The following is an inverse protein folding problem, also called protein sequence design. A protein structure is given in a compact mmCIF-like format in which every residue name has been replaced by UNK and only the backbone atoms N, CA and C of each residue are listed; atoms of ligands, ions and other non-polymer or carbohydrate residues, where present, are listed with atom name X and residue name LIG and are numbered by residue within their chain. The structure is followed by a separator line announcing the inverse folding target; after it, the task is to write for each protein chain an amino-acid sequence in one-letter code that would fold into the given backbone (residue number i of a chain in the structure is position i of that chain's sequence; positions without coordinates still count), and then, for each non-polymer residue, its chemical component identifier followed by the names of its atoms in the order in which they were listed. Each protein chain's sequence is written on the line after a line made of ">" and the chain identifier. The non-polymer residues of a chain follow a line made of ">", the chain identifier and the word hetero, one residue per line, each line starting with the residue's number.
data_IF_524597655764
#
_entry.id   IF_524597655764
#
_cell.length_a   1.000
_cell.length_b   1.000
_cell.length_c   1.000
_cell.angle_alpha   90.00
_cell.angle_beta   90.00
_cell.angle_gamma   90.00
#
_symmetry.space_group_name_H-M   'P 1'
#
loop_
_entity.id
_entity.type
_entity.pdbx_description
1 polymer ?
#
# COMPACT_ATOMS: atom_id res chain seq x y z
N UNK A 1 -0.41 -1.26 45.15
CA UNK A 1 -1.35 -0.83 45.58
C UNK A 1 -2.54 -1.69 45.22
N UNK A 2 -3.60 -2.27 45.45
CA UNK A 2 -4.43 -3.50 44.67
C UNK A 2 -5.79 -2.18 44.50
N UNK A 3 -6.22 -2.54 42.89
CA UNK A 3 -6.96 -2.12 42.01
C UNK A 3 -8.21 -2.15 42.69
N UNK A 4 -8.49 -1.31 43.80
CA UNK A 4 -10.04 -1.63 44.27
C UNK A 4 -10.99 -0.93 43.95
N UNK A 5 -12.06 -2.06 43.20
CA UNK A 5 -13.13 -1.56 41.76
C UNK A 5 -14.01 -1.54 43.25
N UNK A 6 -14.63 -0.25 43.64
CA UNK A 6 -16.21 -0.81 44.17
C UNK A 6 -17.35 -1.55 43.11
N UNK A 7 -17.79 -2.47 43.23
CA UNK A 7 -18.16 -3.61 42.96
C UNK A 7 -18.25 -4.22 42.01
N UNK A 8 -17.14 -5.32 41.83
CA UNK A 8 -16.98 -5.95 40.20
C UNK A 8 -17.58 -6.81 40.45
N UNK A 9 -18.14 -7.06 39.17
CA UNK A 9 -18.57 -8.63 39.97
C UNK A 9 -18.00 -9.65 39.83
N UNK A 10 -18.34 -11.01 40.49
CA UNK A 10 -17.59 -12.06 40.60
C UNK A 10 -16.42 -12.12 39.65
N UNK A 11 -15.56 -12.62 39.99
CA UNK A 11 -14.19 -12.81 39.09
C UNK A 11 -14.11 -13.82 38.06
N UNK A 12 -14.95 -14.72 38.23
CA UNK A 12 -15.03 -15.57 37.48
C UNK A 12 -15.94 -15.14 36.15
N UNK A 13 -16.85 -13.96 36.19
CA UNK A 13 -17.40 -13.46 34.65
C UNK A 13 -16.82 -12.72 34.31
N UNK A 14 -15.51 -11.72 34.85
CA UNK A 14 -14.90 -11.28 34.38
C UNK A 14 -13.97 -11.94 32.84
N UNK A 15 -14.28 -11.50 31.91
CA UNK A 15 -13.50 -11.66 30.70
C UNK A 15 -12.40 -10.84 29.82
N UNK A 16 -12.48 -9.77 30.41
CA UNK A 16 -12.34 -8.54 29.52
C UNK A 16 -11.76 -7.29 30.69
N UNK A 17 -10.71 -6.41 30.73
CA UNK A 17 -10.22 -5.48 31.74
C UNK A 17 -10.19 -4.50 30.91
N UNK A 18 -10.57 -3.24 31.05
CA UNK A 18 -9.60 -1.95 30.16
C UNK A 18 -9.47 -0.72 31.25
N UNK A 19 -8.24 -0.56 31.23
CA UNK A 19 -8.04 0.62 31.94
C UNK A 19 -7.74 1.80 31.58
N UNK A 20 -7.82 3.01 31.07
CA UNK A 20 -7.33 3.66 30.35
C UNK A 20 -7.21 5.37 31.04
N UNK A 21 -6.77 6.24 30.52
CA UNK A 21 -6.77 7.53 31.11
C UNK A 21 -6.46 7.61 32.29
N UNK A 22 -5.99 7.19 33.39
CA UNK A 22 -5.84 6.85 34.66
C UNK A 22 -4.35 7.83 35.01
N UNK A 23 -4.59 8.54 35.31
CA UNK A 23 -3.57 9.85 36.23
C UNK A 23 -2.31 8.93 37.36
N UNK A 24 -3.45 7.72 37.42
CA UNK A 24 -2.30 6.90 38.41
C UNK A 24 -0.75 7.10 38.70
N UNK A 25 0.12 7.55 39.14
CA UNK A 25 1.13 7.81 39.17
C UNK A 25 1.50 5.82 40.02
N UNK A 26 0.78 5.54 40.22
CA UNK A 26 0.97 3.80 40.79
C UNK A 26 1.38 2.77 39.31
N UNK A 27 0.16 3.30 38.50
CA UNK A 27 0.67 2.47 36.96
C UNK A 27 1.60 3.44 37.03
N UNK A 28 1.77 4.47 36.54
CA UNK A 28 3.63 4.66 36.13
C UNK A 28 4.62 4.25 35.87
N UNK A 29 4.03 3.30 37.49
CA UNK A 29 6.05 2.89 38.17
C UNK A 29 5.35 1.58 37.96
N UNK A 30 4.33 0.67 37.54
CA UNK A 30 4.14 -0.67 37.42
C UNK A 30 3.91 -1.52 38.62
N UNK A 31 3.65 -0.52 39.43
CA UNK A 31 3.41 -1.32 41.29
C UNK A 31 1.88 -1.98 41.06
N UNK A 32 1.52 -2.03 40.04
CA UNK A 32 0.13 -2.79 40.63
C UNK A 32 -0.36 -4.35 40.20
N UNK A 33 -1.15 -4.79 41.16
CA UNK A 33 -1.43 -6.34 40.87
C UNK A 33 -3.08 -6.11 40.52
N UNK A 34 -3.32 -7.53 39.68
CA UNK A 34 -4.48 -7.66 39.63
C UNK A 34 -5.20 -8.60 40.47
N UNK A 35 -6.19 -8.56 40.63
CA UNK A 35 -6.51 -9.92 41.52
C UNK A 35 -7.11 -11.01 40.49
N UNK A 36 -6.83 -12.07 41.26
CA UNK A 36 -7.29 -13.59 40.18
C UNK A 36 -8.58 -13.29 39.60
N UNK A 37 -8.32 -13.32 38.26
CA UNK A 37 -9.83 -13.31 36.98
C UNK A 37 -9.66 -14.58 36.32
N UNK A 38 -10.44 -16.01 37.22
CA UNK A 38 -9.68 -17.01 35.96
C UNK A 38 -10.41 -17.17 34.58
N UNK A 39 -10.99 -16.07 34.03
CA UNK A 39 -11.28 -16.33 32.80
C UNK A 39 -10.92 -15.18 32.00
N UNK A 40 -10.15 -14.25 32.51
CA UNK A 40 -9.53 -12.71 32.03
C UNK A 40 -8.88 -13.49 30.86
N UNK A 41 -9.19 -13.09 29.61
CA UNK A 41 -8.85 -13.50 28.14
C UNK A 41 -7.99 -11.84 27.72
N UNK A 42 -8.62 -10.64 28.12
CA UNK A 42 -8.28 -9.64 27.59
C UNK A 42 -8.14 -8.60 28.61
N UNK A 43 -6.78 -8.07 28.21
CA UNK A 43 -6.16 -7.11 28.81
C UNK A 43 -6.01 -5.70 28.38
N UNK A 44 -6.08 -4.65 28.91
CA UNK A 44 -6.08 -2.94 27.83
C UNK A 44 -5.53 -2.10 29.21
N UNK A 45 -4.46 -1.79 28.83
CA UNK A 45 -3.79 -0.82 29.97
C UNK A 45 -3.28 0.58 29.30
N UNK A 46 -3.79 0.90 28.04
CA UNK A 46 -3.27 2.04 27.21
C UNK A 46 -3.87 3.77 27.75
N UNK A 47 -2.90 4.43 27.30
CA UNK A 47 -2.93 5.67 27.58
C UNK A 47 -2.60 6.06 29.37
N UNK A 48 -1.82 5.31 30.01
CA UNK A 48 -1.65 5.57 31.17
C UNK A 48 -0.31 6.04 32.12
N UNK A 49 0.60 6.64 30.62
CA UNK A 49 1.84 6.29 31.27
C UNK A 49 2.80 5.94 31.69
N UNK A 50 2.53 4.53 31.57
CA UNK A 50 3.32 3.51 32.06
C UNK A 50 4.68 3.12 31.38
N UNK A 51 5.91 3.11 32.46
CA UNK A 51 7.30 3.08 32.09
C UNK A 51 7.77 1.53 31.76
N UNK A 52 7.08 1.05 32.93
CA UNK A 52 7.56 -0.14 33.49
C UNK A 52 6.48 -1.33 33.51
N UNK A 53 6.37 -2.18 33.42
CA UNK A 53 5.32 -3.19 33.57
C UNK A 53 5.75 -4.09 34.69
N UNK A 54 5.38 -4.19 35.73
CA UNK A 54 5.90 -5.27 36.93
C UNK A 54 5.00 -6.96 36.28
N UNK A 55 5.97 -8.36 36.33
CA UNK A 55 5.17 -9.39 35.62
C UNK A 55 4.47 -9.56 36.93
N UNK A 56 4.31 -9.07 38.02
CA UNK A 56 3.54 -9.52 39.11
C UNK A 56 1.93 -9.11 39.13
N UNK A 57 1.52 -8.32 37.68
CA UNK A 57 0.12 -8.00 37.33
C UNK A 57 -0.17 -8.70 36.65
N UNK A 58 0.34 -10.04 35.90
CA UNK A 58 -0.16 -10.53 35.16
C UNK A 58 0.16 -12.19 36.15
N UNK A 59 0.93 -12.37 37.06
CA UNK A 59 1.34 -13.75 37.02
C UNK A 59 -0.04 -15.07 37.60
N UNK A 60 -1.03 -14.31 37.92
CA UNK A 60 -2.53 -14.98 38.46
C UNK A 60 -3.23 -14.92 37.19
N UNK A 61 -3.28 -14.45 36.51
CA UNK A 61 -4.08 -14.22 34.88
C UNK A 61 -3.66 -14.41 33.48
N UNK A 62 -2.71 -15.64 33.79
CA UNK A 62 -2.19 -16.73 32.75
C UNK A 62 -2.90 -16.59 31.51
N UNK A 63 -4.17 -16.86 31.37
CA UNK A 63 -5.09 -17.22 30.52
C UNK A 63 -5.35 -15.75 29.20
N UNK A 64 -4.71 -15.11 30.15
CA UNK A 64 -4.45 -13.47 29.36
C UNK A 64 -4.49 -14.00 27.33
N UNK A 65 -5.13 -13.48 26.19
CA UNK A 65 -4.87 -14.10 24.82
C UNK A 65 -5.12 -12.98 23.86
N UNK A 66 -4.52 -11.47 25.05
CA UNK A 66 -4.54 -10.07 24.04
C UNK A 66 -4.55 -9.16 25.43
N UNK A 67 -3.14 -8.29 25.02
CA UNK A 67 -2.65 -7.54 25.65
C UNK A 67 -2.08 -6.38 25.03
N UNK A 68 -2.87 -5.36 25.82
CA UNK A 68 -2.60 -4.27 25.07
C UNK A 68 -2.06 -2.85 26.02
N UNK A 69 -0.45 -2.35 25.21
CA UNK A 69 -0.52 -1.38 26.19
C UNK A 69 0.11 -0.23 25.69
N UNK A 70 -0.36 0.09 24.67
CA UNK A 70 -0.56 1.11 23.52
C UNK A 70 -0.85 2.56 24.44
N UNK A 71 0.07 3.68 23.64
CA UNK A 71 -0.25 4.80 23.85
C UNK A 71 0.85 5.27 25.67
N UNK A 72 1.45 4.26 25.75
CA UNK A 72 2.29 4.23 27.38
C UNK A 72 3.84 4.89 26.82
N UNK A 73 4.48 4.90 27.89
CA UNK A 73 6.05 5.45 27.80
C UNK A 73 6.64 4.05 28.13
N UNK A 74 6.63 2.83 27.59
CA UNK A 74 7.67 1.76 27.73
C UNK A 74 8.60 1.87 26.49
N UNK A 75 9.89 1.83 27.25
CA UNK A 75 11.55 2.14 26.40
C UNK A 75 11.86 0.59 26.29
N UNK A 76 11.23 -0.33 26.29
CA UNK A 76 11.56 -1.60 26.07
C UNK A 76 10.22 -2.52 26.04
N UNK A 77 10.29 -3.75 25.13
CA UNK A 77 9.43 -5.14 25.39
C UNK A 77 9.44 -5.35 26.67
N UNK A 78 8.71 -5.44 27.19
CA UNK A 78 8.37 -5.91 29.03
C UNK A 78 8.45 -7.49 28.95
N UNK A 79 9.74 -8.67 28.59
CA UNK A 79 9.75 -9.99 28.44
C UNK A 79 9.37 -10.47 29.57
N UNK A 80 9.57 -10.09 30.83
CA UNK A 80 8.98 -10.62 31.77
C UNK A 80 7.94 -10.83 32.18
N UNK A 81 7.01 -10.16 31.41
CA UNK A 81 5.38 -9.91 31.46
C UNK A 81 5.37 -11.17 30.65
N UNK A 82 5.61 -10.97 29.48
CA UNK A 82 5.74 -11.77 27.73
C UNK A 82 5.52 -13.14 28.38
N UNK A 83 6.57 -13.56 29.23
CA UNK A 83 7.34 -15.03 29.80
C UNK A 83 6.05 -15.43 30.74
N UNK A 84 5.51 -15.24 31.33
CA UNK A 84 4.05 -15.38 32.40
C UNK A 84 2.98 -15.34 31.08
N UNK A 85 2.75 -14.79 29.97
CA UNK A 85 1.64 -14.38 29.21
C UNK A 85 1.71 -15.93 27.44
N UNK A 86 2.12 -17.14 27.64
CA UNK A 86 2.53 -18.03 26.92
C UNK A 86 0.89 -17.86 25.61
N UNK A 87 0.16 -17.98 26.54
CA UNK A 87 -1.07 -18.09 25.32
C UNK A 87 -1.69 -16.64 24.78
N UNK A 88 -1.05 -15.78 24.72
CA UNK A 88 -0.86 -14.76 23.71
C UNK A 88 -1.13 -14.67 22.07
N UNK A 89 -2.60 -13.98 21.68
CA UNK A 89 -2.80 -14.18 20.39
C UNK A 89 -3.12 -12.64 19.91
N UNK A 90 -2.67 -11.52 20.26
CA UNK A 90 -2.70 -10.02 19.88
C UNK A 90 -1.94 -9.13 21.21
N UNK A 91 -0.86 -8.87 20.84
CA UNK A 91 -0.01 -8.07 21.73
C UNK A 91 0.12 -6.41 21.00
N UNK A 92 -0.17 -5.30 21.39
CA UNK A 92 -0.16 -4.41 21.26
C UNK A 92 0.77 -3.22 22.09
N UNK A 93 2.12 -2.69 21.87
CA UNK A 93 2.77 -2.31 22.15
C UNK A 93 3.00 -1.15 21.29
N UNK A 94 2.12 -0.39 20.70
CA UNK A 94 2.31 0.54 19.68
C UNK A 94 1.97 2.19 20.43
N UNK A 95 2.90 3.36 20.12
CA UNK A 95 2.40 4.08 20.76
C UNK A 95 3.24 4.85 21.56
N UNK A 96 4.36 3.79 22.18
CA UNK A 96 5.59 3.76 23.59
C UNK A 96 6.71 4.32 22.69
N UNK A 97 7.93 4.27 23.28
CA UNK A 97 9.42 4.93 23.60
C UNK A 97 10.11 4.33 23.49
N UNK A 98 9.32 2.53 22.88
CA UNK A 98 10.67 1.30 22.53
C UNK A 98 11.25 1.73 21.38
N UNK A 99 13.43 1.52 22.33
CA UNK A 99 13.80 1.75 20.78
C UNK A 99 14.60 0.48 20.34
N UNK A 100 14.39 -0.44 20.68
CA UNK A 100 15.25 -1.50 20.63
C UNK A 100 14.73 -2.71 21.09
N UNK A 101 14.38 -4.17 19.89
CA UNK A 101 13.45 -4.74 20.40
C UNK A 101 15.04 -5.60 20.78
N UNK A 102 15.28 -6.47 21.55
CA UNK A 102 16.08 -7.45 22.15
C UNK A 102 16.08 -8.42 22.06
N UNK A 103 17.01 -9.76 21.53
CA UNK A 103 17.11 -10.84 21.07
C UNK A 103 16.03 -11.72 22.34
N UNK A 104 15.39 -12.78 21.31
CA UNK A 104 14.36 -13.51 22.28
C UNK A 104 13.24 -12.94 22.63
N UNK A 105 13.10 -11.47 22.50
CA UNK A 105 12.17 -10.81 23.40
C UNK A 105 10.73 -11.32 23.55
N UNK A 106 10.30 -11.84 22.23
CA UNK A 106 8.98 -12.64 22.07
C UNK A 106 9.00 -14.33 21.81
N UNK A 107 10.20 -15.10 23.03
CA UNK A 107 10.48 -16.65 22.48
C UNK A 107 9.43 -17.24 23.21
N UNK A 108 8.71 -16.79 24.15
CA UNK A 108 7.39 -17.45 24.70
C UNK A 108 6.16 -17.27 24.30
N UNK A 109 5.87 -16.32 22.99
CA UNK A 109 4.44 -16.04 22.88
C UNK A 109 4.42 -16.73 21.30
N UNK A 110 5.13 -18.26 21.40
CA UNK A 110 5.01 -18.85 19.87
C UNK A 110 3.09 -19.05 19.55
N UNK A 111 2.30 -18.48 20.14
CA UNK A 111 0.98 -18.42 19.52
C UNK A 111 0.19 -17.00 18.92
N UNK A 112 0.96 -16.21 19.12
CA UNK A 112 1.00 -14.93 19.13
C UNK A 112 0.93 -15.07 17.81
N UNK A 113 -0.72 -13.85 16.77
CA UNK A 113 -1.08 -14.15 15.88
C UNK A 113 -1.25 -12.47 15.07
N UNK A 114 -0.88 -11.77 16.14
CA UNK A 114 -0.70 -9.96 15.83
C UNK A 114 -0.01 -9.28 16.88
N UNK A 115 1.13 -8.33 16.34
CA UNK A 115 2.33 -7.72 16.79
C UNK A 115 2.41 -6.30 16.42
N UNK A 116 2.16 -5.53 17.14
CA UNK A 116 1.96 -4.04 16.81
C UNK A 116 3.03 -3.55 17.49
N UNK A 117 3.86 -2.50 16.81
CA UNK A 117 4.89 -1.97 17.37
C UNK A 117 5.09 -0.71 16.66
N UNK A 118 4.47 -0.51 15.81
CA UNK A 118 3.58 1.60 15.45
C UNK A 118 3.90 2.40 16.39
N UNK A 119 4.73 3.47 15.64
CA UNK A 119 4.90 4.78 16.83
C UNK A 119 5.38 4.38 17.43
N UNK A 120 6.73 4.13 17.73
CA UNK A 120 7.90 3.54 18.52
C UNK A 120 8.87 4.76 18.23
N UNK A 121 10.05 4.39 18.67
CA UNK A 121 11.43 4.49 18.42
C UNK A 121 12.52 3.66 18.13
N UNK A 122 12.14 2.22 17.52
CA UNK A 122 12.74 1.00 17.30
C UNK A 122 13.67 1.64 15.97
N UNK A 123 14.92 1.65 16.61
CA UNK A 123 16.31 1.95 15.36
C UNK A 123 16.19 0.60 14.72
N UNK A 124 16.61 -0.67 15.43
CA UNK A 124 17.00 -1.74 14.91
C UNK A 124 16.04 -3.15 15.65
N UNK A 125 15.93 -3.83 14.64
CA UNK A 125 15.81 -5.39 14.91
C UNK A 125 17.01 -6.48 14.82
N UNK A 126 17.39 -6.22 16.27
CA UNK A 126 18.79 -7.29 16.49
C UNK A 126 18.55 -8.91 16.05
N UNK A 127 19.56 -9.02 15.75
CA UNK A 127 19.87 -10.89 15.37
C UNK A 127 18.74 -11.21 16.76
N UNK A 128 17.85 -12.50 16.02
CA UNK A 128 17.03 -13.30 16.97
C UNK A 128 16.08 -12.56 17.91
N UNK A 129 15.31 -11.01 17.59
CA UNK A 129 14.59 -10.19 17.88
C UNK A 129 13.42 -11.19 17.77
N UNK A 130 12.93 -11.27 16.98
CA UNK A 130 12.01 -12.27 16.14
C UNK A 130 11.60 -13.60 16.50
N UNK A 131 12.42 -14.49 17.13
CA UNK A 131 12.36 -15.80 17.50
C UNK A 131 11.38 -15.94 18.27
N UNK A 132 10.54 -17.41 18.38
CA UNK A 132 9.26 -17.54 19.14
C UNK A 132 7.84 -16.66 18.17
N UNK A 133 8.45 -15.74 17.18
CA UNK A 133 6.78 -15.81 16.34
C UNK A 133 6.09 -16.55 15.46
N UNK A 134 6.24 -18.00 15.62
CA UNK A 134 5.96 -18.79 14.78
C UNK A 134 4.35 -19.01 14.13
N UNK A 135 3.45 -18.27 14.46
CA UNK A 135 2.12 -18.31 14.17
C UNK A 135 1.81 -17.00 14.18
N UNK A 136 2.83 -15.77 13.66
CA UNK A 136 2.54 -14.11 13.47
C UNK A 136 1.96 -14.49 12.14
N UNK A 137 0.96 -13.75 12.00
CA UNK A 137 -0.24 -13.57 10.33
C UNK A 137 0.39 -11.94 10.49
N UNK A 138 0.34 -11.43 11.27
CA UNK A 138 0.97 -10.01 10.67
C UNK A 138 1.26 -9.30 11.77
N UNK A 139 2.75 -8.18 11.18
CA UNK A 139 3.44 -7.59 11.73
C UNK A 139 3.61 -5.83 11.88
N UNK A 140 3.41 -5.24 12.87
CA UNK A 140 3.87 -3.76 12.54
C UNK A 140 4.29 -3.11 12.81
N UNK A 141 5.59 -2.78 12.19
CA UNK A 141 6.47 -1.61 12.89
C UNK A 141 6.98 -0.34 12.05
N UNK A 142 5.37 0.04 11.91
CA UNK A 142 5.38 1.20 10.99
C UNK A 142 5.49 2.61 11.43
N UNK A 143 5.88 3.40 11.15
CA UNK A 143 6.38 4.77 12.16
C UNK A 143 7.44 5.00 13.00
N UNK A 144 8.68 3.84 12.85
CA UNK A 144 10.10 4.08 13.56
C UNK A 144 11.05 4.57 12.94
N UNK A 145 12.21 4.34 13.67
CA UNK A 145 13.38 5.06 12.97
C UNK A 145 14.52 3.81 12.14
N UNK A 146 13.91 2.79 11.78
CA UNK A 146 14.59 2.01 11.36
C UNK A 146 15.45 2.28 10.13
N UNK A 147 16.50 2.05 10.34
CA UNK A 147 17.78 2.57 9.16
C UNK A 147 18.10 1.24 7.83
N UNK A 148 18.09 -0.05 8.63
CA UNK A 148 18.36 -0.95 8.17
C UNK A 148 17.24 -2.17 7.96
N UNK A 149 17.20 -2.83 7.22
CA UNK A 149 16.55 -4.16 7.43
C UNK A 149 17.05 -5.37 6.74
N UNK A 150 17.09 -6.39 7.74
CA UNK A 150 17.89 -7.26 7.34
C UNK A 150 16.62 -8.51 6.96
N UNK A 151 16.46 -9.31 5.74
CA UNK A 151 15.28 -10.34 5.83
C UNK A 151 15.44 -11.15 6.55
N UNK A 152 16.97 -11.46 6.59
CA UNK A 152 17.13 -12.99 7.88
C UNK A 152 16.50 -12.75 8.98
N UNK A 153 15.82 -12.01 9.35
CA UNK A 153 14.85 -11.98 10.75
C UNK A 153 13.66 -13.07 9.89
N UNK A 154 13.25 -12.50 8.85
CA UNK A 154 11.92 -13.21 8.24
C UNK A 154 12.08 -15.01 8.59
N UNK A 155 13.05 -15.51 8.73
CA UNK A 155 13.01 -16.48 8.83
C UNK A 155 12.37 -17.42 10.00
N UNK A 156 12.28 -16.62 10.72
CA UNK A 156 11.59 -16.83 11.92
C UNK A 156 10.38 -16.77 12.39
N UNK A 157 9.35 -16.40 11.16
CA UNK A 157 8.13 -15.89 10.88
C UNK A 157 7.28 -16.68 9.64
N UNK A 158 7.63 -18.22 9.99
CA UNK A 158 7.22 -19.02 8.99
C UNK A 158 5.47 -18.68 8.34
N UNK A 159 4.47 -17.98 9.04
CA UNK A 159 3.17 -17.84 8.85
C UNK A 159 2.85 -16.57 8.29
N UNK A 160 3.81 -15.32 8.43
CA UNK A 160 3.72 -14.52 8.63
C UNK A 160 2.93 -13.74 6.87
N UNK A 161 1.66 -13.24 6.88
CA UNK A 161 1.16 -12.75 5.71
C UNK A 161 1.00 -11.65 5.37
N UNK A 162 1.69 -10.51 6.58
CA UNK A 162 1.31 -9.34 6.33
C UNK A 162 2.70 -8.73 7.13
N UNK A 163 3.57 -7.97 6.15
CA UNK A 163 4.66 -6.78 7.19
C UNK A 163 4.36 -5.42 7.00
N UNK A 164 4.17 -4.83 8.25
CA UNK A 164 4.04 -2.84 7.66
C UNK A 164 4.85 -2.23 8.06
N UNK A 165 6.34 -2.04 7.17
CA UNK A 165 7.64 -0.84 8.06
C UNK A 165 7.60 0.41 7.24
N UNK A 166 6.60 0.56 6.77
CA UNK A 166 6.09 1.82 6.30
C UNK A 166 6.79 3.21 7.14
N UNK A 167 7.22 4.38 6.68
CA UNK A 167 7.51 5.04 7.59
C UNK A 167 8.48 5.02 8.24
N UNK A 168 9.99 4.74 8.09
CA UNK A 168 11.10 4.13 8.87
C UNK A 168 11.70 5.04 7.72
N UNK A 169 13.24 4.81 8.29
CA UNK A 169 14.65 5.49 7.48
C UNK A 169 15.01 4.43 6.73
N UNK A 170 14.33 3.30 5.92
CA UNK A 170 15.48 2.17 5.56
C UNK A 170 15.86 2.35 4.45
N UNK A 171 17.40 2.35 4.38
CA UNK A 171 18.50 2.83 3.25
C UNK A 171 18.85 1.43 2.58
N UNK A 172 19.10 0.68 3.37
CA UNK A 172 19.57 -0.75 2.79
C UNK A 172 19.04 -1.55 3.74
N UNK A 173 18.74 -2.92 2.41
CA UNK A 173 17.91 -4.49 2.78
C UNK A 173 20.06 -5.20 2.81
N UNK A 174 19.42 -6.13 3.76
CA UNK A 174 20.47 -7.16 3.58
C UNK A 174 19.57 -8.36 3.86
N UNK A 175 20.43 -9.40 3.79
CA UNK A 175 19.73 -11.09 4.10
C UNK A 175 19.34 -11.45 2.94
N UNK A 176 18.99 -10.40 1.91
CA UNK A 176 18.21 -10.69 0.61
C UNK A 176 18.81 -12.17 -0.37
N UNK A 177 20.32 -12.07 0.01
CA UNK A 177 20.88 -13.54 -0.75
C UNK A 177 20.69 -14.82 -0.39
N UNK A 178 20.49 -14.68 1.03
CA UNK A 178 20.46 -15.97 2.18
C UNK A 178 19.65 -17.47 1.41
N UNK A 179 19.32 -18.46 1.98
CA UNK A 179 18.55 -19.80 1.40
C UNK A 179 17.65 -19.81 2.00
N UNK A 180 16.58 -18.74 1.90
CA UNK A 180 15.11 -19.19 2.82
C UNK A 180 14.03 -18.39 2.25
N UNK A 181 12.95 -18.79 2.26
CA UNK A 181 11.97 -18.24 1.73
C UNK A 181 10.96 -17.69 2.85
N UNK A 182 10.02 -15.84 2.35
CA UNK A 182 9.41 -15.95 2.90
C UNK A 182 7.96 -16.33 2.78
N UNK A 183 7.06 -16.34 3.60
CA UNK A 183 5.23 -16.22 3.43
C UNK A 183 4.79 -15.36 3.35
N UNK A 184 5.31 -13.93 3.05
CA UNK A 184 4.80 -12.70 3.61
C UNK A 184 4.12 -12.05 1.79
N UNK A 185 2.99 -12.10 2.34
CA UNK A 185 1.63 -11.85 0.76
C UNK A 185 1.53 -10.26 0.73
N UNK A 186 1.78 -9.59 1.60
CA UNK A 186 1.93 -8.13 1.69
C UNK A 186 3.30 -7.58 1.98
N UNK A 187 3.80 -7.13 1.00
CA UNK A 187 4.93 -6.13 2.09
C UNK A 187 5.12 -4.74 1.82
N UNK A 188 4.75 -3.88 2.62
CA UNK A 188 4.42 -2.43 2.84
C UNK A 188 5.88 -1.92 3.19
N UNK A 189 6.69 -1.51 2.44
CA UNK A 189 8.10 -0.57 2.20
C UNK A 189 8.15 1.00 1.97
N UNK A 190 6.50 1.84 1.67
CA UNK A 190 6.36 2.85 1.62
C UNK A 190 6.85 3.79 2.51
N UNK A 191 7.34 5.22 2.18
CA UNK A 191 8.29 6.10 3.01
C UNK A 191 9.12 5.57 3.67
N UNK A 192 10.05 5.38 2.69
CA UNK A 192 11.45 4.75 3.38
C UNK A 192 12.90 5.61 2.40
N UNK A 193 13.85 5.51 2.60
CA UNK A 193 14.98 5.50 2.07
C UNK A 193 15.56 5.05 1.24
N UNK A 194 14.96 3.86 0.65
CA UNK A 194 15.75 2.92 -0.38
C UNK A 194 16.03 3.59 -1.21
N UNK A 195 17.31 3.25 -2.24
CA UNK A 195 18.32 4.52 -3.45
C UNK A 195 17.93 2.94 -4.46
N UNK A 196 18.06 2.09 -4.06
CA UNK A 196 17.74 0.90 -5.20
C UNK A 196 17.12 -0.45 -4.67
N UNK A 197 16.57 -1.05 -5.67
CA UNK A 197 15.79 -2.81 -5.16
C UNK A 197 16.79 -3.77 -6.01
N UNK A 198 16.81 -4.80 -5.28
CA UNK A 198 17.64 -5.71 -5.91
C UNK A 198 16.38 -6.94 -6.00
N UNK A 199 16.84 -7.63 -7.62
CA UNK A 199 16.11 -9.11 -7.75
C UNK A 199 15.99 -9.90 -6.89
N UNK A 200 17.27 -10.46 -6.33
CA UNK A 200 17.08 -11.37 -4.83
C UNK A 200 16.17 -11.18 -4.12
N UNK A 201 15.69 -9.83 -4.44
CA UNK A 201 14.06 -10.04 -3.55
C UNK A 201 13.12 -10.66 -3.77
N UNK A 202 12.89 -11.42 -5.08
CA UNK A 202 12.42 -12.10 -5.70
C UNK A 202 12.58 -13.35 -5.04
N UNK A 203 13.85 -13.76 -4.86
CA UNK A 203 13.80 -15.33 -4.50
C UNK A 203 13.99 -15.76 -3.23
N UNK A 204 13.74 -14.52 -2.48
CA UNK A 204 13.14 -14.81 -0.65
C UNK A 204 12.11 -14.49 -0.67
N UNK A 205 10.88 -13.55 -1.05
CA UNK A 205 9.68 -13.06 -1.20
C UNK A 205 8.74 -14.13 -2.05
N UNK A 206 9.02 -15.26 -2.66
CA UNK A 206 8.25 -16.17 -3.03
C UNK A 206 6.74 -16.52 -2.63
N UNK A 207 6.60 -15.87 -1.87
CA UNK A 207 4.77 -15.50 -1.38
C UNK A 207 4.08 -14.56 -1.51
N UNK A 208 5.10 -13.73 -2.17
CA UNK A 208 4.77 -11.80 -2.11
C UNK A 208 3.62 -11.47 -3.35
N UNK A 209 2.48 -10.93 -2.69
CA UNK A 209 1.58 -10.69 -3.70
C UNK A 209 1.32 -9.48 -4.21
N UNK A 210 1.52 -8.65 -2.97
CA UNK A 210 1.60 -6.68 -3.05
C UNK A 210 2.82 -6.68 -2.49
N UNK A 211 3.78 -6.30 -3.15
CA UNK A 211 5.03 -5.62 -3.04
C UNK A 211 4.86 -3.59 -3.07
N UNK A 212 4.42 -2.72 -2.01
CA UNK A 212 4.49 -1.20 -1.79
C UNK A 212 6.13 -0.94 -1.60
N UNK A 213 6.43 -0.51 -2.54
CA UNK A 213 7.85 0.75 -2.76
C UNK A 213 7.37 2.29 -2.63
N UNK A 214 6.46 2.56 -2.73
CA UNK A 214 6.14 4.13 -3.18
C UNK A 214 6.90 4.78 -2.12
N UNK A 215 7.32 6.41 -2.83
CA UNK A 215 7.69 7.56 -2.04
C UNK A 215 9.19 6.69 -1.06
N UNK A 216 9.53 6.18 -1.80
CA UNK A 216 11.01 6.37 -1.51
C UNK A 216 12.39 6.98 -2.58
N UNK A 217 13.74 6.07 -2.39
CA UNK A 217 14.33 7.18 -3.63
C UNK A 217 15.23 6.59 -4.50
N UNK A 218 14.01 5.52 -5.09
CA UNK A 218 14.63 4.31 -5.72
C UNK A 218 14.86 4.75 -6.87
N UNK A 219 16.05 4.98 -7.29
CA UNK A 219 16.56 5.11 -8.73
C UNK A 219 17.06 4.27 -9.90
N UNK A 220 17.06 3.08 -9.08
CA UNK A 220 17.51 1.65 -9.91
C UNK A 220 17.03 0.43 -9.38
N UNK A 221 16.40 -0.61 -10.81
CA UNK A 221 15.76 -2.01 -10.07
C UNK A 221 16.64 -3.04 -10.78
N UNK A 222 16.98 -3.76 -10.58
CA UNK A 222 17.12 -4.85 -11.03
C UNK A 222 18.51 -4.93 -11.68
N UNK A 223 19.60 -4.51 -11.11
CA UNK A 223 21.10 -4.34 -11.53
C UNK A 223 21.62 -5.80 -11.67
N UNK A 224 21.11 -6.68 -11.03
CA UNK A 224 21.98 -7.92 -10.85
C UNK A 224 21.42 -9.44 -12.32
N UNK A 225 20.13 -9.02 -12.20
CA UNK A 225 19.85 -10.11 -13.10
C UNK A 225 19.54 -11.33 -12.74
N UNK A 226 20.11 -11.33 -11.12
CA UNK A 226 19.81 -13.41 -10.91
C UNK A 226 18.93 -13.32 -10.08
N UNK A 227 17.86 -12.31 -9.47
CA UNK A 227 16.48 -13.36 -9.00
C UNK A 227 15.53 -14.08 -9.88
N UNK A 228 15.08 -15.15 -8.99
CA UNK A 228 14.07 -15.73 -9.65
C UNK A 228 12.82 -15.06 -10.72
N UNK A 229 11.90 -16.31 -11.51
CA UNK A 229 10.80 -15.20 -11.70
C UNK A 229 9.88 -15.80 -10.60
N UNK A 230 8.91 -14.83 -10.59
CA UNK A 230 7.91 -14.44 -9.40
C UNK A 230 6.67 -14.82 -10.01
N UNK A 231 6.20 -15.95 -9.77
CA UNK A 231 4.91 -16.13 -10.19
C UNK A 231 3.05 -15.67 -9.21
N UNK A 232 3.94 -15.30 -8.01
CA UNK A 232 3.33 -15.21 -7.17
C UNK A 232 2.75 -13.17 -7.21
N UNK A 233 3.57 -12.49 -7.57
CA UNK A 233 3.83 -11.13 -7.63
C UNK A 233 2.23 -10.25 -8.60
N UNK A 234 1.63 -10.20 -8.16
CA UNK A 234 0.20 -9.35 -8.90
C UNK A 234 0.45 -7.56 -8.93
N UNK A 235 1.06 -7.36 -7.79
CA UNK A 235 0.80 -5.76 -7.74
C UNK A 235 1.83 -5.55 -7.28
N UNK A 236 2.66 -3.95 -8.22
CA UNK A 236 3.90 -3.46 -7.62
C UNK A 236 3.72 -1.90 -7.63
N UNK A 237 4.40 -1.41 -6.74
CA UNK A 237 4.22 0.09 -7.00
C UNK A 237 5.30 0.92 -6.67
N UNK A 238 5.93 1.71 -7.37
CA UNK A 238 6.96 2.50 -7.19
C UNK A 238 6.83 3.76 -7.24
N UNK A 239 5.84 4.02 -7.34
CA UNK A 239 5.32 5.51 -7.69
C UNK A 239 6.50 6.52 -5.99
N UNK A 240 6.31 7.68 -6.61
CA UNK A 240 6.76 8.92 -5.81
C UNK A 240 8.61 8.22 -5.99
N UNK A 241 8.96 8.01 -6.91
CA UNK A 241 10.74 7.73 -6.51
C UNK A 241 11.62 8.62 -7.45
N UNK A 242 12.31 8.02 -7.65
CA UNK A 242 13.63 8.74 -8.82
C UNK A 242 13.95 7.84 -9.99
N UNK A 243 13.20 6.98 -10.21
CA UNK A 243 13.47 5.72 -11.67
C UNK A 243 13.72 7.21 -13.11
N UNK A 244 14.45 6.49 -13.79
CA UNK A 244 14.61 7.28 -14.74
C UNK A 244 14.11 6.34 -16.42
N UNK A 245 13.99 5.30 -15.96
CA UNK A 245 13.93 3.97 -16.98
C UNK A 245 12.78 3.38 -16.10
N UNK A 246 12.05 2.71 -17.08
CA UNK A 246 10.81 1.95 -16.72
C UNK A 246 12.00 -0.22 -16.65
N UNK A 247 11.80 -0.55 -15.27
CA UNK A 247 12.92 -1.45 -14.76
C UNK A 247 12.18 -2.78 -15.83
N UNK A 248 12.16 -2.89 -17.44
CA UNK A 248 11.86 -3.48 -18.45
C UNK A 248 12.91 -5.42 -17.63
N UNK A 249 13.91 -5.17 -17.52
CA UNK A 249 14.23 -6.84 -17.26
C UNK A 249 13.79 -6.78 -15.90
N UNK A 250 13.22 -6.05 -14.69
CA UNK A 250 12.98 -6.75 -13.43
C UNK A 250 11.16 -7.07 -13.70
N UNK A 251 10.66 -6.24 -14.60
CA UNK A 251 9.28 -6.87 -14.86
C UNK A 251 8.91 -8.28 -16.08
N UNK A 252 10.02 -8.43 -16.75
CA UNK A 252 10.27 -9.92 -17.18
C UNK A 252 10.43 -10.93 -16.60
N UNK A 253 10.59 -10.57 -15.19
CA UNK A 253 10.47 -12.24 -14.28
C UNK A 253 9.21 -11.93 -13.19
N UNK A 254 7.97 -11.06 -13.77
CA UNK A 254 7.05 -11.07 -13.31
C UNK A 254 6.19 -11.35 -14.02
N UNK A 255 5.17 -12.75 -14.49
CA UNK A 255 4.14 -12.75 -15.68
C UNK A 255 3.22 -12.91 -15.30
N UNK A 256 2.21 -12.85 -14.30
CA UNK A 256 1.64 -12.30 -13.50
C UNK A 256 1.00 -11.38 -12.92
N UNK A 257 1.86 -10.49 -12.96
CA UNK A 257 1.97 -8.40 -12.84
C UNK A 257 0.44 -8.46 -13.41
N UNK A 258 -0.63 -7.97 -12.51
CA UNK A 258 -1.59 -7.45 -12.46
C UNK A 258 -1.64 -5.63 -12.49
N UNK A 259 -1.03 -5.16 -11.77
CA UNK A 259 -0.84 -3.65 -11.57
C UNK A 259 0.54 -3.14 -11.36
N UNK A 260 0.41 -2.16 -11.66
CA UNK A 260 1.79 -1.79 -12.15
C UNK A 260 1.82 -0.09 -11.68
N UNK A 261 2.38 0.51 -10.30
CA UNK A 261 2.60 2.05 -10.21
C UNK A 261 4.00 2.33 -10.50
N UNK A 262 3.85 3.52 -11.11
CA UNK A 262 5.35 3.96 -11.52
C UNK A 262 5.36 5.63 -11.36
N UNK A 263 4.17 6.13 -11.06
CA UNK A 263 3.73 7.37 -11.34
C UNK A 263 4.54 8.29 -10.48
N UNK A 264 4.85 9.99 -10.90
CA UNK A 264 5.65 10.44 -9.49
C UNK A 264 7.45 9.83 -10.07
N UNK A 265 7.24 9.72 -10.61
CA UNK A 265 9.28 8.88 -11.28
C UNK A 265 9.95 10.57 -12.25
N UNK A 266 11.08 9.83 -12.81
CA UNK A 266 11.30 10.74 -14.15
C UNK A 266 11.33 9.68 -15.27
N UNK A 267 10.56 9.18 -15.40
CA UNK A 267 10.49 8.26 -16.81
C UNK A 267 10.36 9.22 -18.00
N UNK A 268 11.34 9.31 -18.62
CA UNK A 268 11.27 9.57 -19.79
C UNK A 268 11.06 9.38 -21.52
N UNK A 269 10.98 7.99 -21.35
CA UNK A 269 10.54 7.04 -22.49
C UNK A 269 9.91 5.43 -21.78
N UNK A 270 8.82 4.93 -22.88
CA UNK A 270 8.58 3.72 -22.85
C UNK A 270 9.07 2.76 -23.60
N UNK A 271 10.02 1.70 -23.16
CA UNK A 271 10.81 1.31 -24.25
C UNK A 271 9.77 0.44 -24.95
N UNK A 272 10.40 0.04 -26.96
CA UNK A 272 9.63 -0.86 -27.78
C UNK A 272 9.58 -2.22 -26.24
N UNK A 273 8.23 -2.37 -26.84
CA UNK A 273 7.46 -4.21 -26.33
C UNK A 273 8.58 -4.11 -24.58
N UNK A 274 8.19 -3.20 -23.90
CA UNK A 274 8.43 -2.96 -22.49
C UNK A 274 7.74 -4.13 -21.98
N UNK A 275 6.22 -4.01 -22.30
CA UNK A 275 5.28 -4.89 -21.16
C UNK A 275 5.17 -6.06 -21.84
N UNK A 276 5.73 -6.47 -23.23
CA UNK A 276 5.25 -7.46 -23.92
C UNK A 276 5.19 -9.15 -22.92
N UNK A 277 6.19 -9.12 -21.67
CA UNK A 277 6.27 -10.04 -21.03
C UNK A 277 5.20 -10.06 -19.84
N UNK A 278 4.43 -9.10 -19.48
CA UNK A 278 3.38 -9.01 -18.51
C UNK A 278 2.10 -8.84 -19.21
N UNK A 279 1.89 -10.09 -19.66
CA UNK A 279 0.44 -10.53 -20.45
C UNK A 279 -0.94 -10.11 -19.80
N UNK A 280 -0.77 -10.21 -18.33
CA UNK A 280 -1.51 -9.91 -17.37
C UNK A 280 -2.15 -8.55 -17.02
N UNK A 281 -0.96 -8.17 -17.24
CA UNK A 281 -1.20 -5.80 -16.63
C UNK A 281 -2.10 -5.86 -16.60
N UNK A 282 -3.41 -5.37 -15.99
CA UNK A 282 -4.70 -4.77 -15.83
C UNK A 282 -4.82 -2.97 -15.80
N UNK A 283 -4.01 -2.71 -14.65
CA UNK A 283 -3.75 -1.87 -14.29
C UNK A 283 -2.34 -0.87 -14.38
N UNK A 284 -2.12 0.07 -15.00
CA UNK A 284 -1.01 0.69 -14.98
C UNK A 284 -0.71 2.42 -14.62
N UNK A 285 -0.43 2.87 -13.94
CA UNK A 285 -0.32 4.22 -13.68
C UNK A 285 0.98 4.44 -13.83
N UNK A 286 1.60 5.71 -14.81
CA UNK A 286 2.26 6.41 -15.28
C UNK A 286 2.57 7.94 -15.08
N UNK A 287 1.19 8.51 -14.20
CA UNK A 287 1.26 9.94 -14.24
C UNK A 287 2.30 10.48 -13.99
N UNK A 288 2.32 12.03 -14.31
CA UNK A 288 3.38 12.50 -13.40
C UNK A 288 4.95 12.24 -13.52
N UNK A 289 4.98 12.18 -14.70
CA UNK A 289 6.27 11.55 -15.74
C UNK A 289 6.97 12.45 -16.13
N UNK A 290 8.14 12.12 -17.23
CA UNK A 290 8.40 13.17 -18.55
C UNK A 290 7.96 12.55 -19.87
N UNK A 291 7.06 11.63 -19.97
CA UNK A 291 7.10 10.38 -20.54
C UNK A 291 7.22 11.00 -22.06
N UNK A 292 7.25 10.39 -23.14
CA UNK A 292 6.87 10.84 -25.12
C UNK A 292 7.07 9.37 -25.55
N UNK A 293 6.58 9.32 -26.17
CA UNK A 293 6.35 8.06 -27.05
C UNK A 293 7.20 8.09 -27.98
N UNK A 294 8.35 7.36 -28.72
CA UNK A 294 9.26 6.95 -29.72
C UNK A 294 9.15 5.28 -30.19
N UNK A 295 8.32 4.69 -30.08
CA UNK A 295 7.54 3.69 -31.00
C UNK A 295 6.45 3.36 -30.83
N UNK A 296 5.67 2.94 -31.93
CA UNK A 296 4.54 2.31 -31.77
C UNK A 296 4.38 1.34 -30.92
N UNK A 297 5.05 0.10 -30.39
CA UNK A 297 4.83 -1.00 -30.36
C UNK A 297 5.13 -1.17 -28.50
N UNK A 298 5.42 0.19 -27.94
CA UNK A 298 6.14 0.80 -26.51
C UNK A 298 4.54 0.28 -25.37
N UNK A 299 3.75 0.13 -26.16
CA UNK A 299 2.43 0.03 -25.53
C UNK A 299 1.79 -1.73 -26.02
N UNK A 300 2.66 -2.20 -26.11
CA UNK A 300 2.34 -3.74 -27.15
C UNK A 300 2.12 -4.81 -26.22
N UNK A 301 0.98 -5.77 -26.05
CA UNK A 301 0.76 -6.72 -24.94
C UNK A 301 -0.28 -6.95 -23.90
N UNK A 302 -0.54 -5.19 -24.35
CA UNK A 302 -1.45 -4.44 -23.13
C UNK A 302 -3.24 -5.60 -23.45
N UNK A 303 -3.58 -6.26 -23.25
CA UNK A 303 -4.61 -7.05 -24.12
C UNK A 303 -5.47 -6.99 -23.07
N UNK A 304 -5.70 -7.00 -21.76
CA UNK A 304 -6.58 -6.86 -20.67
C UNK A 304 -6.67 -5.28 -19.72
N UNK A 305 -6.14 -4.62 -20.56
CA UNK A 305 -5.98 -3.45 -19.68
C UNK A 305 -7.24 -2.75 -19.11
N UNK A 306 -7.69 -2.41 -18.18
CA UNK A 306 -8.61 -1.72 -17.51
C UNK A 306 -8.56 -0.27 -17.31
N UNK A 307 -7.32 -0.06 -17.04
CA UNK A 307 -6.96 1.24 -16.70
C UNK A 307 -5.53 1.57 -16.64
N UNK A 308 -5.31 2.45 -17.58
CA UNK A 308 -3.99 3.64 -17.54
C UNK A 308 -3.98 4.83 -18.02
N UNK A 309 -3.44 5.57 -16.58
CA UNK A 309 -2.95 6.69 -15.78
C UNK A 309 -1.79 7.27 -17.18
N UNK A 310 -1.89 8.28 -17.57
CA UNK A 310 -0.76 9.01 -18.20
C UNK A 310 -0.65 10.39 -18.18
N UNK A 311 -1.84 10.93 -17.52
CA UNK A 311 -1.97 12.43 -16.79
C UNK A 311 -0.33 12.74 -16.44
N UNK A 312 -0.02 14.08 -16.66
CA UNK A 312 0.89 15.31 -16.32
C UNK A 312 2.43 14.32 -16.90
N UNK A 313 2.52 14.46 -18.32
CA UNK A 313 3.66 13.84 -18.90
C UNK A 313 4.16 14.51 -19.99
N UNK A 314 4.69 14.31 -20.39
CA UNK A 314 5.45 14.93 -22.45
C UNK A 314 4.64 14.56 -23.50
N UNK A 315 3.46 13.85 -23.26
CA UNK A 315 2.95 13.00 -24.90
C UNK A 315 2.20 14.27 -25.66
N UNK A 316 2.79 14.15 -27.02
CA UNK A 316 2.07 15.06 -28.64
C UNK A 316 1.12 14.00 -28.63
N UNK A 317 1.46 12.37 -28.99
CA UNK A 317 0.77 11.85 -29.83
C UNK A 317 0.81 10.52 -29.00
N UNK A 318 -0.48 9.29 -29.04
CA UNK A 318 -0.04 8.13 -29.11
C UNK A 318 0.16 7.12 -29.93
N UNK A 319 0.87 5.74 -29.56
CA UNK A 319 1.25 4.62 -30.38
C UNK A 319 -0.84 4.51 -30.77
N UNK A 320 -1.14 4.35 -32.16
CA UNK A 320 -2.94 3.98 -32.51
C UNK A 320 -2.89 2.65 -32.15
N UNK A 321 -1.86 1.46 -31.85
CA UNK A 321 -2.00 0.35 -31.37
C UNK A 321 -3.19 0.24 -30.28
N UNK A 322 -2.64 0.85 -29.17
CA UNK A 322 -3.38 1.15 -27.77
C UNK A 322 -4.88 1.28 -28.24
N UNK A 323 -5.39 1.41 -28.72
CA UNK A 323 -6.54 2.24 -29.44
C UNK A 323 -7.40 1.55 -30.16
N UNK A 324 -6.64 0.43 -30.69
CA UNK A 324 -7.10 -0.24 -31.67
C UNK A 324 -8.42 -1.23 -31.46
N UNK A 325 -9.67 -1.39 -32.51
CA UNK A 325 -10.79 -1.60 -31.68
C UNK A 325 -11.11 -3.00 -30.78
N UNK A 326 -10.59 -4.35 -30.80
CA UNK A 326 -10.37 -4.59 -29.60
C UNK A 326 -10.14 -4.25 -28.41
N UNK A 327 -10.18 -3.33 -28.07
CA UNK A 327 -9.64 -2.72 -27.01
C UNK A 327 -10.77 -1.57 -26.76
N UNK A 328 -11.75 -1.21 -27.07
CA UNK A 328 -12.34 0.12 -26.24
C UNK A 328 -12.88 0.08 -25.44
N UNK A 329 -12.58 -0.95 -24.25
CA UNK A 329 -13.54 -0.94 -22.58
C UNK A 329 -12.38 -0.65 -21.68
N UNK A 330 -11.62 0.38 -21.83
CA UNK A 330 -10.58 0.72 -20.55
C UNK A 330 -10.60 2.20 -20.25
N UNK A 331 -10.10 2.64 -19.25
CA UNK A 331 -10.16 3.83 -18.63
C UNK A 331 -9.02 4.55 -19.22
N UNK A 332 -8.84 5.46 -20.26
CA UNK A 332 -7.49 6.51 -20.02
C UNK A 332 -7.47 7.83 -19.80
N UNK A 333 -6.67 8.15 -19.05
CA UNK A 333 -6.62 9.29 -18.36
C UNK A 333 -5.45 10.26 -19.20
N UNK A 334 -5.61 11.26 -19.69
CA UNK A 334 -3.94 11.79 -20.63
C UNK A 334 -4.19 13.19 -20.02
N UNK A 335 -4.88 13.87 -19.27
CA UNK A 335 -4.85 15.40 -18.58
C UNK A 335 -3.48 15.71 -18.54
N UNK A 336 -2.97 16.91 -19.05
CA UNK A 336 -2.03 17.52 -18.85
C UNK A 336 -0.59 17.34 -19.52
N UNK A 337 -0.75 17.18 -20.78
CA UNK A 337 0.07 16.56 -21.78
C UNK A 337 0.30 17.46 -22.87
N UNK A 338 1.09 17.39 -23.62
CA UNK A 338 1.43 18.53 -24.81
C UNK A 338 0.66 17.99 -25.96
N UNK A 339 -0.49 17.77 -26.46
CA UNK A 339 -0.93 17.93 -27.43
C UNK A 339 -1.05 19.02 -28.63
N UNK A 340 -1.14 18.50 -29.32
CA UNK A 340 -1.15 19.69 -30.27
C UNK A 340 -2.58 19.26 -31.15
N UNK A 341 -3.47 20.50 -31.63
CA UNK A 341 -4.68 19.94 -32.35
C UNK A 341 -3.83 19.77 -33.85
N UNK A 342 -3.62 18.74 -34.04
CA UNK A 342 -2.57 18.60 -35.67
C UNK A 342 -3.83 16.89 -35.83
N UNK A 343 -3.18 17.03 -37.34
CA UNK A 343 -3.58 15.27 -37.99
C UNK A 343 -3.07 13.90 -37.12
N UNK A 344 -2.10 14.64 -35.98
CA UNK A 344 -1.52 13.27 -35.39
C UNK A 344 -2.19 12.91 -34.25
N UNK A 345 -3.59 13.30 -33.75
CA UNK A 345 -4.07 13.22 -32.60
C UNK A 345 -5.55 13.36 -33.24
N UNK A 346 -5.81 13.33 -34.43
CA UNK A 346 -7.01 13.13 -35.10
C UNK A 346 -7.97 11.91 -34.74
N UNK A 347 -6.94 10.26 -34.59
CA UNK A 347 -7.52 9.27 -34.48
C UNK A 347 -8.31 9.40 -32.85
N UNK A 348 -7.47 10.04 -31.67
CA UNK A 348 -7.46 9.96 -30.43
C UNK A 348 -8.78 10.40 -30.21
N UNK A 349 -9.26 11.68 -31.20
CA UNK A 349 -10.34 12.68 -31.07
C UNK A 349 -11.73 11.51 -31.54
N UNK A 350 -11.25 10.69 -32.39
CA UNK A 350 -12.49 9.76 -32.69
C UNK A 350 -12.79 8.44 -31.70
N UNK A 351 -11.27 7.93 -31.27
CA UNK A 351 -11.83 7.30 -30.45
C UNK A 351 -12.11 7.75 -28.70
N UNK A 352 -12.47 9.22 -28.35
CA UNK A 352 -12.99 9.77 -27.68
C UNK A 352 -14.42 10.03 -27.88
N UNK A 353 -14.78 10.52 -29.02
CA UNK A 353 -16.49 10.21 -29.29
C UNK A 353 -17.24 9.09 -29.20
N UNK A 354 -16.24 7.93 -29.21
CA UNK A 354 -17.02 6.58 -29.23
C UNK A 354 -16.82 5.81 -27.91
N UNK A 355 -16.01 5.97 -27.08
CA UNK A 355 -15.69 5.95 -25.66
C UNK A 355 -16.72 6.02 -24.81
N UNK A 356 -17.29 4.68 -23.80
CA UNK A 356 -18.27 5.39 -22.61
C UNK A 356 -17.49 5.56 -21.22
N UNK A 357 -16.32 5.51 -21.10
CA UNK A 357 -15.34 5.53 -20.39
C UNK A 357 -15.28 6.65 -20.05
N UNK A 358 -15.18 7.19 -18.68
CA UNK A 358 -14.33 8.34 -17.74
C UNK A 358 -13.62 8.75 -18.05
N UNK A 359 -12.99 10.47 -19.19
CA UNK A 359 -11.84 10.50 -19.61
C UNK A 359 -11.84 12.04 -19.06
N UNK A 360 -10.56 12.37 -18.51
CA UNK A 360 -10.44 13.61 -18.24
C UNK A 360 -10.22 15.04 -19.48
N UNK A 361 -10.57 16.08 -19.07
CA UNK A 361 -10.42 17.09 -20.39
C UNK A 361 -9.31 17.13 -20.55
N UNK A 362 -9.51 16.34 -21.85
CA UNK A 362 -8.19 16.78 -22.81
C UNK A 362 -7.91 17.94 -23.58
N UNK A 363 -6.80 19.15 -23.48
CA UNK A 363 -6.74 20.07 -24.25
C UNK A 363 -5.29 19.89 -25.37
N UNK A 364 -5.33 20.26 -26.30
CA UNK A 364 -4.80 20.48 -27.52
C UNK A 364 -4.55 21.87 -27.59
N UNK A 365 -3.38 22.40 -27.97
CA UNK A 365 -2.91 23.42 -28.54
C UNK A 365 -2.73 23.92 -30.01
N UNK A 366 -3.70 25.04 -30.56
CA UNK A 366 -4.15 25.57 -31.97
C UNK A 366 -2.87 26.15 -32.00
N UNK A 367 -2.02 25.26 -33.31
CA UNK A 367 -1.32 25.57 -34.07
C UNK A 367 -1.36 27.45 -34.61
N UNK A 368 -2.50 27.49 -35.22
CA UNK A 368 -2.97 29.17 -35.67
C UNK A 368 -2.87 30.28 -34.75
N UNK A 369 -3.52 29.95 -33.77
CA UNK A 369 -3.57 30.68 -32.85
C UNK A 369 -2.87 30.71 -31.54
N UNK A 370 -2.14 30.00 -31.27
CA UNK A 370 -1.26 29.50 -30.02
C UNK A 370 -2.23 29.86 -28.15
N UNK A 371 -3.78 28.98 -28.52
CA UNK A 371 -4.71 28.99 -27.46
C UNK A 371 -4.83 27.61 -27.13
N UNK A 372 -5.47 27.45 -26.18
CA UNK A 372 -5.67 25.86 -25.94
C UNK A 372 -7.53 25.75 -26.13
N UNK A 373 -7.79 24.29 -26.51
CA UNK A 373 -9.11 24.21 -26.74
C UNK A 373 -9.32 22.64 -26.08
N UNK A 374 -10.46 22.08 -25.69
CA UNK A 374 -10.52 20.89 -26.03
C UNK A 374 -10.90 20.02 -27.31
N UNK A 375 -9.95 18.72 -27.26
CA UNK A 375 -10.11 18.03 -27.86
C UNK A 375 -11.24 17.68 -29.05
N UNK A 376 -12.13 17.45 -27.86
CA UNK A 376 -13.84 16.94 -28.54
C UNK A 376 -14.17 18.05 -29.50
N UNK A 377 -13.77 19.22 -29.24
CA UNK A 377 -14.75 20.34 -29.83
C UNK A 377 -13.77 21.06 -31.23
N UNK A 378 -12.85 20.33 -31.31
CA UNK A 378 -11.91 20.64 -32.26
C UNK A 378 -12.54 19.94 -33.50
N UNK A 379 -12.38 20.75 -34.53
CA UNK A 379 -12.48 20.66 -35.99
C UNK A 379 -11.29 20.30 -36.77
N UNK A 380 -11.03 19.28 -37.24
CA UNK A 380 -10.27 18.93 -37.82
C UNK A 380 -10.36 19.06 -39.21
N UNK A 381 -9.02 19.49 -40.45
CA UNK A 381 -9.27 19.00 -41.66
C UNK A 381 -9.22 18.09 -42.24
N UNK A 382 -10.33 17.97 -42.94
CA UNK A 382 -11.36 16.79 -43.69
C UNK A 382 -10.10 16.19 -44.40
N UNK A 383 -8.63 16.63 -44.84
CA UNK A 383 -7.59 15.76 -45.24
C UNK A 383 -6.88 15.25 -44.12
N UNK A 384 -7.12 14.92 -43.21
CA UNK A 384 -6.85 14.14 -41.87
C UNK A 384 -7.30 12.61 -41.88
N UNK A 385 -6.66 11.79 -42.23
CA UNK A 385 -6.69 10.01 -42.23
C UNK A 385 -6.09 9.59 -41.01
N UNK A 386 -7.17 8.78 -40.58
CA UNK A 386 -7.08 7.95 -39.44
C UNK A 386 -5.24 6.73 -39.98
N UNK A 387 -4.68 7.27 -38.82
CA UNK A 387 -3.28 6.13 -39.51
C UNK A 387 -3.30 5.11 -39.20
N UNK A 388 -2.98 4.62 -40.78
CA UNK A 388 -3.31 3.05 -40.76
C UNK A 388 -2.21 1.77 -39.54
N UNK A 389 -2.84 0.93 -39.30
CA UNK A 389 -2.17 0.19 -38.65
C UNK A 389 -0.42 0.19 -38.48
N UNK A 390 0.00 0.38 -39.72
CA UNK A 390 1.41 -0.39 -40.16
C UNK A 390 1.94 1.73 -40.81
N UNK A 391 2.29 2.14 -40.59
CA UNK A 391 3.09 3.14 -40.97
C UNK A 391 4.56 3.68 -39.89
N UNK A 392 5.71 3.26 -40.02
CA UNK A 392 6.74 3.61 -39.24
C UNK A 392 6.70 5.40 -39.03
N UNK A 393 6.43 5.66 -37.86
CA UNK A 393 6.75 7.33 -37.68
C UNK A 393 8.14 7.91 -37.80
N UNK A 394 8.10 8.30 -38.95
CA UNK A 394 9.20 9.13 -39.86
C UNK A 394 9.81 10.65 -38.97
N UNK A 395 11.01 9.80 -37.75
CA UNK A 395 11.58 10.94 -37.21
C UNK A 395 12.30 11.71 -38.49
N UNK A 396 11.87 13.23 -38.93
CA UNK A 396 12.62 13.93 -38.90
C UNK A 396 11.56 15.34 -38.66
N UNK A 397 12.35 15.80 -37.12
CA UNK A 397 11.45 17.20 -36.48
C UNK A 397 12.57 17.36 -35.76
N UNK A 398 13.54 18.39 -36.02
CA UNK A 398 14.44 19.13 -35.02
C UNK A 398 13.60 20.16 -34.02
N UNK A 399 13.67 19.53 -32.99
CA UNK A 399 12.95 20.80 -31.72
C UNK A 399 13.89 21.73 -31.54
N UNK A 400 12.94 23.01 -31.70
CA UNK A 400 13.73 24.06 -31.08
C UNK A 400 13.37 23.98 -29.73
N UNK A 401 13.59 24.35 -28.57
CA UNK A 401 13.32 24.45 -27.36
C UNK A 401 12.76 26.24 -27.31
N UNK A 402 11.57 26.06 -26.84
CA UNK A 402 10.63 27.49 -26.50
C UNK A 402 9.87 26.93 -25.01
N UNK A 403 10.87 27.42 -23.74
CA UNK A 403 10.39 28.18 -22.52
C UNK A 403 8.90 27.68 -22.13
N UNK A 404 9.33 26.81 -21.55
CA UNK A 404 7.58 26.48 -20.38
C UNK A 404 7.90 27.75 -19.25
N UNK A 405 6.88 28.70 -18.99
CA UNK A 405 6.80 29.22 -18.10
C UNK A 405 5.26 29.20 -17.95
N UNK A 406 4.32 29.03 -16.90
CA UNK A 406 3.32 28.13 -16.62
C UNK A 406 2.93 27.72 -15.78
N UNK A 407 3.33 27.31 -14.32
CA UNK A 407 2.33 26.48 -13.86
C UNK A 407 3.05 26.74 -12.00
N UNK A 408 3.73 27.94 -11.66
CA UNK A 408 3.76 28.54 -10.09
C UNK A 408 2.47 28.57 -9.57
N UNK A 409 1.30 27.91 -8.94
CA UNK A 409 0.70 27.95 -8.06
C UNK A 409 -0.51 26.99 -7.51
N UNK A 410 0.11 25.56 -7.44
CA UNK A 410 -0.75 24.16 -7.15
C UNK A 410 -0.43 24.08 -6.12
N UNK A 411 -1.52 23.92 -5.09
CA UNK A 411 -0.85 23.93 -3.20
C UNK A 411 -0.60 21.77 -3.63
N UNK A 412 0.40 21.69 -3.33
CA UNK A 412 0.88 20.47 -3.38
C UNK A 412 0.21 19.45 -2.51
N UNK A 413 -0.04 20.04 -1.02
CA UNK A 413 -0.63 19.39 -0.01
C UNK A 413 -2.38 19.21 -0.14
N UNK A 414 -2.71 19.22 -1.26
CA UNK A 414 -3.99 18.88 -1.79
C UNK A 414 -3.94 17.86 -2.69
N UNK A 415 -2.63 17.50 -3.90
CA UNK A 415 -2.27 16.97 -4.68
C UNK A 415 -2.11 14.85 -3.92
N UNK A 416 -1.54 15.31 -2.40
CA UNK A 416 -0.99 14.26 -1.60
C UNK A 416 -2.08 13.60 -1.14
N UNK A 417 -3.20 14.14 -0.68
CA UNK A 417 -4.71 13.62 0.02
C UNK A 417 -5.34 13.32 -1.57
N UNK A 418 -5.08 13.86 -2.57
CA UNK A 418 -5.99 13.27 -4.02
C UNK A 418 -5.46 12.44 -4.23
N UNK A 419 -3.99 11.69 -4.04
CA UNK A 419 -3.77 10.34 -4.66
C UNK A 419 -3.85 9.78 -3.41
N UNK A 420 -3.80 9.61 -1.94
CA UNK A 420 -4.21 8.76 -0.82
C UNK A 420 -5.95 8.57 -1.03
N UNK A 421 -6.22 9.62 -1.42
CA UNK A 421 -7.91 9.13 -2.05
C UNK A 421 -8.08 8.07 -3.45
N UNK A 422 -7.74 8.67 -4.65
CA UNK A 422 -7.45 7.88 -5.63
C UNK A 422 -6.65 6.70 -5.80
N UNK A 423 -5.94 6.11 -4.29
CA UNK A 423 -5.06 4.53 -4.09
C UNK A 423 -6.85 4.13 -3.25
N UNK A 424 -7.33 4.65 -2.67
CA UNK A 424 -8.79 4.42 -1.68
C UNK A 424 -9.49 4.05 -2.79
N UNK A 425 -10.04 5.26 -3.67
CA UNK A 425 -10.79 4.84 -4.51
C UNK A 425 -10.28 3.77 -5.89
N UNK A 426 -9.21 3.72 -5.69
CA UNK A 426 -9.03 2.37 -6.60
C UNK A 426 -9.23 0.87 -6.14
N UNK A 427 -8.78 0.63 -4.72
CA UNK A 427 -9.38 -0.51 -3.63
C UNK A 427 -10.57 -0.29 -3.75
N UNK A 428 -11.42 0.94 -3.71
CA UNK A 428 -13.44 1.14 -3.37
C UNK A 428 -13.37 0.68 -5.05
N UNK A 429 -13.10 1.33 -5.72
CA UNK A 429 -13.78 0.58 -7.52
C UNK A 429 -13.25 -0.68 -7.71
N UNK A 430 -12.19 -1.00 -7.18
CA UNK A 430 -11.77 -3.05 -7.20
C UNK A 430 -13.03 -3.46 -6.20
N UNK A 431 -13.11 -3.15 -4.99
CA UNK A 431 -13.97 -3.69 -4.23
C UNK A 431 -15.56 -3.87 -4.88
N UNK A 432 -16.10 -2.68 -5.59
CA UNK A 432 -17.15 -2.61 -6.09
C UNK A 432 -17.49 -3.50 -7.48
N UNK A 433 -16.04 -3.38 -8.66
CA UNK A 433 -16.47 -4.29 -9.87
C UNK A 433 -16.16 -6.04 -9.39
N UNK A 434 -15.55 -6.67 -8.15
CA UNK A 434 -15.64 -7.66 -7.22
C UNK A 434 -16.86 -8.11 -7.17
N UNK A 435 -17.63 -7.22 -6.59
CA UNK A 435 -18.79 -7.43 -5.97
C UNK A 435 -20.19 -7.14 -6.83
N UNK A 436 -20.00 -6.67 -7.85
CA UNK A 436 -20.64 -6.80 -8.61
C UNK A 436 -20.67 -8.02 -9.69
N UNK A 437 -19.61 -9.13 -10.01
CA UNK A 437 -19.16 -10.13 -10.82
C UNK A 437 -19.64 -11.18 -9.21
N UNK A 438 -19.52 -11.14 -7.69
CA UNK A 438 -20.01 -12.16 -7.33
C UNK A 438 -21.62 -11.88 -6.89
N UNK A 439 -22.25 -10.94 -7.47
CA UNK A 439 -23.59 -10.63 -7.73
C UNK A 439 -24.41 -11.22 -8.76
N UNK A 440 -23.44 -11.16 -9.83
CA UNK A 440 -23.84 -11.76 -11.22
C UNK A 440 -23.63 -13.28 -10.86
N UNK A 441 -22.36 -13.83 -10.52
CA UNK A 441 -22.42 -15.35 -10.18
C UNK A 441 -23.22 -16.41 -9.71
N UNK A 442 -23.64 -15.43 -8.70
CA UNK A 442 -24.79 -16.18 -7.53
C UNK A 442 -26.24 -15.85 -7.51
N UNK A 443 -26.63 -15.85 -8.59
CA UNK A 443 -28.46 -16.74 -8.17
C UNK A 443 -28.50 -17.53 -7.97
N UNK A 444 -29.17 -17.89 -6.52
CA UNK A 444 -30.26 -18.58 -6.69
C UNK A 444 -31.64 -17.74 -5.52
N UNK A 445 -32.51 -17.63 -6.00
CA UNK A 445 -33.37 -16.94 -4.92
C UNK A 445 -33.75 -17.62 -4.36
N UNK A 446 -33.37 -17.36 -2.94
CA UNK A 446 -34.42 -17.48 -2.09
C UNK A 446 -34.54 -16.45 -0.46
N UNK A 447 -34.97 -15.95 -0.15
CA UNK A 447 -35.91 -15.01 0.71
C UNK A 447 -34.90 -15.61 1.92
N UNK A 448 -34.43 -13.97 2.63
CA UNK A 448 -33.73 -14.14 4.13
C UNK A 448 -34.76 -12.96 4.81
N UNK A 449 -35.76 -13.12 5.41
CA UNK A 449 -35.80 -11.62 6.33
C UNK A 449 -34.66 -11.21 7.39
N UNK A 450 -34.37 -10.13 7.60
CA UNK A 450 -34.17 -9.54 8.52
C UNK A 450 -34.89 -9.02 9.95
N UNK A 451 -34.57 -9.56 11.06
CA UNK A 451 -34.97 -9.37 12.64
C UNK A 451 -34.03 -8.27 13.00
N UNK A 452 -35.79 -7.13 12.42
CA UNK A 452 -35.04 -5.73 13.69
C UNK A 452 -35.24 -6.05 14.83
N UNK A 453 -34.27 -5.91 15.69
CA UNK A 453 -34.66 -6.27 17.10
C UNK A 453 -34.81 -4.72 17.94
N UNK A 454 -36.50 -4.96 18.36
CA UNK A 454 -36.93 -3.82 18.89
C UNK A 454 -36.29 -2.85 19.44
N UNK A 455 -36.31 -1.35 19.94
CA UNK A 455 -36.47 -0.80 21.00
C UNK A 455 -37.76 -0.92 21.52
N UNK A 456 -37.77 -1.21 22.93
CA UNK A 456 -39.26 -0.95 23.35
C UNK A 456 -39.01 0.42 23.99
N UNK A 457 -40.14 1.22 23.65
CA UNK A 457 -40.23 2.63 23.69
C UNK A 457 -41.67 1.88 25.19
N UNK A 458 -41.70 2.57 26.17
CA UNK A 458 -42.61 2.76 27.17
C UNK A 458 -42.65 4.23 27.79
N UNK A 459 -43.75 5.19 26.73
CA UNK A 459 -44.26 6.48 27.54
C UNK A 459 -44.41 5.92 28.76
N UNK A 460 -44.56 7.67 29.42
CA UNK A 460 -45.14 7.49 30.53
C UNK A 460 -45.11 8.86 30.99
N UNK A 461 -45.19 9.91 30.86
CA UNK A 461 -45.90 11.12 31.29
C UNK A 461 -45.07 12.27 32.55
N UNK A 462 -45.17 13.46 31.85
CA UNK A 462 -45.47 14.84 32.80
C UNK A 462 -44.19 15.41 33.54
N UNK A 463 -43.81 16.65 33.70
CA UNK A 463 -43.55 17.43 34.38
C UNK A 463 -42.31 18.54 34.19
N UNK A 464 -42.16 19.78 33.60
CA UNK A 464 -41.32 20.35 33.81
C UNK A 464 -42.35 21.44 35.28
N UNK A 465 -41.40 22.18 36.30
CA UNK A 465 -40.66 23.01 35.92
C UNK A 465 -38.80 22.94 36.24
#
# INVERSE_FOLDING_TARGET
>A
MNLFFPQIPPTNLIREISIVYTNLTNLQHGNITLPNFPNLTKLRLYSNGIRVVNPALVVNNQKIRSLSLQKNRLTAVPVDVLEKLTNLRYLDLSGNEIAIIEAFAFQWNVLLKHLYLYNNDIKEIVKYALVGLENISFLSLQNNLINHFNFGELQYLPKLKTININWNNITLLTGINEVFSTSVRYFYFQHNALVSLDDYILSVSTSTQFLFLNNNQISHVGLLAHGKISYTLTALYLGYNKLRNIPVPFLRKLPNLEQLGLDWNRLNIIPQDAFKQNPQLRVINLAGNQIHFTHATSLKGLLNLDHLDLRFNHISSLPSEILDPVNHDFSLLLRGNNFTCDCNIFFLQKWLEKTRFYIDHILCLVPEFGNYTRLISFEFDDTCVEPTPFSPVSSNGTVTETSSKLLDNIDLHVYWKISLVVVAIFAIVFSISILQRVLKTNTPTTDIRLEEVGKNEREGERGLP
#
